data_IF_509383000096
#
_entry.id   IF_509383000096
#
_cell.length_a   1.000
_cell.length_b   1.000
_cell.length_c   1.000
_cell.angle_alpha   90.00
_cell.angle_beta   90.00
_cell.angle_gamma   90.00
#
_symmetry.space_group_name_H-M   'P 1'
#
loop_
_entity.id
_entity.type
_entity.pdbx_description
1 polymer ?
#
# COMPACT_ATOMS: atom_id res chain seq x y z
N UNK A 1 13.75 13.31 18.09
CA UNK A 1 12.97 12.09 17.68
C UNK A 1 14.47 10.73 17.81
N UNK A 2 14.06 10.41 18.39
CA UNK A 2 15.38 9.31 18.67
C UNK A 2 14.93 7.92 17.78
N UNK A 3 16.63 7.27 17.33
CA UNK A 3 15.90 6.18 16.55
C UNK A 3 15.58 4.86 16.84
N UNK A 4 15.02 4.94 17.99
CA UNK A 4 14.34 4.04 19.01
C UNK A 4 12.81 4.37 19.08
N UNK A 5 12.21 5.55 19.09
CA UNK A 5 11.45 6.06 19.07
C UNK A 5 10.84 5.96 17.34
N UNK A 6 11.46 6.63 16.43
CA UNK A 6 11.35 6.03 15.27
C UNK A 6 10.96 4.34 14.77
N UNK A 7 12.03 3.44 15.17
CA UNK A 7 11.42 2.34 14.93
C UNK A 7 10.41 2.05 15.72
N UNK A 8 9.95 1.87 17.11
CA UNK A 8 8.51 1.52 17.42
C UNK A 8 7.44 2.45 16.83
N UNK A 9 7.43 3.54 16.34
CA UNK A 9 6.17 4.59 15.77
C UNK A 9 6.46 3.55 13.88
N UNK A 10 7.50 3.23 13.42
CA UNK A 10 7.06 2.01 12.28
C UNK A 10 6.56 0.93 12.75
N UNK A 11 6.90 0.32 13.95
CA UNK A 11 6.09 -1.05 14.64
C UNK A 11 4.82 -0.81 14.76
N UNK A 12 4.21 0.25 15.04
CA UNK A 12 3.43 0.47 15.47
C UNK A 12 1.96 0.70 14.28
N UNK A 13 2.29 1.16 12.86
CA UNK A 13 1.85 1.90 12.06
C UNK A 13 2.38 0.35 11.05
N UNK A 14 3.21 -0.09 11.07
CA UNK A 14 3.87 -0.39 9.65
C UNK A 14 3.19 -1.95 9.71
N UNK A 15 2.71 -2.26 8.18
CA UNK A 15 2.68 -3.71 8.23
C UNK A 15 3.81 -4.77 7.96
N UNK A 16 3.56 -5.36 8.38
CA UNK A 16 4.50 -6.78 8.72
C UNK A 16 4.64 -7.34 7.37
N UNK A 17 3.85 -7.28 5.94
CA UNK A 17 4.20 -7.79 5.24
C UNK A 17 4.74 -7.05 4.49
N UNK A 18 5.42 -5.61 4.63
CA UNK A 18 5.92 -4.37 3.82
C UNK A 18 7.13 -4.24 4.58
N UNK A 19 7.35 -4.38 5.54
CA UNK A 19 8.77 -4.46 6.38
C UNK A 19 9.41 -5.27 5.97
N UNK A 20 8.91 -7.00 5.53
CA UNK A 20 9.84 -7.84 5.09
C UNK A 20 9.72 -7.36 3.23
N UNK A 21 8.74 -7.00 2.44
CA UNK A 21 9.00 -7.40 1.02
C UNK A 21 9.89 -6.02 0.40
N UNK A 22 9.76 -4.39 1.30
CA UNK A 22 10.11 -3.39 0.54
C UNK A 22 11.93 -3.54 1.10
N UNK A 23 12.62 -4.10 1.89
CA UNK A 23 14.22 -4.43 2.04
C UNK A 23 14.68 -5.11 0.75
N UNK A 24 13.76 -5.99 0.36
CA UNK A 24 14.50 -6.74 -0.63
C UNK A 24 14.02 -6.46 -1.64
N UNK A 25 13.08 -5.98 -1.77
CA UNK A 25 12.88 -5.41 -3.49
C UNK A 25 13.96 -4.61 -3.77
N UNK A 26 13.69 -3.51 -2.71
CA UNK A 26 15.28 -2.46 -2.83
C UNK A 26 16.34 -3.04 -3.37
N UNK A 27 17.18 -3.91 -2.74
CA UNK A 27 17.96 -4.84 -2.75
C UNK A 27 18.17 -5.17 -3.70
N UNK A 28 17.24 -6.07 -5.01
CA UNK A 28 16.89 -6.27 -5.95
C UNK A 28 16.83 -5.46 -6.76
N UNK A 29 16.29 -4.03 -7.02
CA UNK A 29 16.00 -2.88 -7.77
C UNK A 29 17.44 -2.33 -7.81
N UNK A 30 19.03 -2.26 -6.53
CA UNK A 30 19.87 -1.66 -6.37
C UNK A 30 20.99 -2.05 -7.24
N UNK A 31 20.51 -3.61 -7.52
CA UNK A 31 21.91 -4.76 -7.94
C UNK A 31 21.18 -4.41 -9.40
N UNK A 32 19.96 -4.59 -9.83
CA UNK A 32 19.42 -4.46 -10.94
C UNK A 32 20.37 -3.11 -12.12
N UNK A 33 20.29 -2.12 -11.34
CA UNK A 33 20.93 -0.70 -11.65
C UNK A 33 22.09 -0.76 -11.74
N UNK A 34 22.56 -1.08 -10.88
CA UNK A 34 24.55 -1.80 -10.82
C UNK A 34 25.25 -2.64 -11.72
N UNK A 35 24.87 -4.09 -11.55
CA UNK A 35 25.31 -4.91 -12.20
C UNK A 35 24.19 -5.93 -13.07
N UNK A 36 23.13 -5.58 -12.95
CA UNK A 36 21.72 -6.58 -13.56
C UNK A 36 21.45 -7.58 -12.77
N UNK A 37 20.62 -8.14 -12.92
CA UNK A 37 19.77 -9.06 -12.34
C UNK A 37 20.00 -10.80 -12.91
N UNK A 38 20.38 -11.77 -12.60
CA UNK A 38 19.85 -12.82 -13.18
C UNK A 38 18.76 -13.35 -12.87
N UNK A 39 18.36 -14.49 -14.04
CA UNK A 39 16.98 -14.74 -14.08
C UNK A 39 16.58 -15.21 -12.83
N UNK A 40 16.89 -15.42 -11.56
CA UNK A 40 16.48 -16.61 -10.88
C UNK A 40 15.67 -15.21 -9.91
N UNK A 41 16.78 -14.06 -9.78
CA UNK A 41 16.54 -12.84 -9.45
C UNK A 41 15.60 -11.97 -10.26
N UNK A 42 15.69 -11.85 -11.12
CA UNK A 42 14.37 -11.64 -11.70
C UNK A 42 12.65 -11.92 -11.31
N UNK A 43 12.93 -13.92 -11.40
CA UNK A 43 11.48 -14.60 -11.02
C UNK A 43 11.25 -13.92 -9.24
N UNK A 44 12.62 -14.02 -8.65
CA UNK A 44 12.15 -13.42 -7.58
C UNK A 44 11.59 -12.06 -7.30
N UNK A 45 12.29 -10.95 -7.90
CA UNK A 45 11.88 -9.55 -8.05
C UNK A 45 10.02 -9.55 -8.77
N UNK A 46 9.94 -10.38 -9.79
CA UNK A 46 8.47 -10.59 -9.89
C UNK A 46 7.58 -11.02 -8.51
N UNK A 47 8.05 -12.14 -8.43
CA UNK A 47 7.19 -13.21 -7.13
C UNK A 47 6.82 -11.49 -6.07
N UNK A 48 8.04 -10.89 -5.72
CA UNK A 48 7.78 -9.74 -4.73
C UNK A 48 7.22 -8.89 -4.89
N UNK A 49 6.95 -8.19 -6.33
CA UNK A 49 6.39 -6.91 -6.69
C UNK A 49 4.97 -7.08 -6.58
N UNK A 50 4.44 -8.88 -7.23
CA UNK A 50 3.00 -9.26 -7.39
C UNK A 50 2.79 -9.03 -5.45
N UNK A 51 3.33 -9.63 -5.03
CA UNK A 51 2.94 -9.59 -3.34
C UNK A 51 2.93 -8.31 -3.31
N UNK A 52 3.83 -7.37 -3.03
CA UNK A 52 3.62 -5.93 -2.36
C UNK A 52 2.36 -5.57 -3.12
N UNK A 53 2.31 -5.58 -4.91
CA UNK A 53 0.92 -4.75 -5.26
C UNK A 53 -0.42 -4.98 -4.57
N UNK A 54 -0.31 -6.62 -4.36
CA UNK A 54 -1.59 -7.15 -4.48
C UNK A 54 -1.70 -6.32 -2.93
N UNK A 55 -1.40 -6.29 -1.73
CA UNK A 55 -1.28 -6.35 -0.40
C UNK A 55 -1.48 -4.90 -0.64
N UNK A 56 -0.58 -3.86 -1.47
CA UNK A 56 -1.23 -2.26 -1.53
C UNK A 56 -2.59 -1.81 -1.99
N UNK A 57 -2.86 -3.04 -2.53
CA UNK A 57 -4.12 -2.61 -3.19
C UNK A 57 -5.23 -2.79 -2.53
N UNK A 58 -5.03 -3.79 -1.52
CA UNK A 58 -5.96 -4.59 -0.82
C UNK A 58 -5.91 -3.44 0.71
N UNK A 59 -5.24 -2.78 1.27
CA UNK A 59 -4.62 -1.34 1.72
C UNK A 59 -5.50 -0.20 1.96
N UNK A 60 -4.84 -0.18 0.18
CA UNK A 60 -5.74 1.36 0.00
C UNK A 60 -7.08 1.10 -0.65
N UNK A 61 -7.75 -0.34 -1.32
CA UNK A 61 -9.18 -0.12 -1.14
C UNK A 61 -9.56 0.57 0.31
N UNK A 62 -9.30 -0.26 1.13
CA UNK A 62 -10.06 -0.21 3.22
C UNK A 62 -9.63 1.24 3.44
N UNK A 63 -8.83 1.67 2.78
CA UNK A 63 -8.70 3.50 2.96
C UNK A 63 -9.45 3.76 2.45
N UNK A 64 -9.96 3.55 1.21
CA UNK A 64 -10.82 4.53 0.15
C UNK A 64 -12.40 4.41 0.39
N UNK A 65 -12.21 3.31 0.80
CA UNK A 65 -14.18 2.42 2.11
C UNK A 65 -14.04 3.25 3.15
N UNK A 66 -13.34 4.37 3.82
CA UNK A 66 -13.26 4.82 5.13
C UNK A 66 -13.33 6.59 4.55
N UNK A 67 -13.00 6.89 3.62
CA UNK A 67 -13.22 8.43 3.46
C UNK A 67 -14.11 8.55 2.13
N UNK A 68 -14.72 9.93 2.52
CA UNK A 68 -15.75 11.17 1.17
C UNK A 68 -14.57 11.90 0.63
N UNK A 69 -14.69 12.05 -0.26
CA UNK A 69 -13.87 13.08 -1.23
C UNK A 69 -14.59 14.16 -1.38
N UNK A 70 -14.28 15.55 -0.97
CA UNK A 70 -15.45 17.04 -1.20
C UNK A 70 -14.22 17.52 -2.53
N UNK A 71 -14.72 17.58 -3.17
CA UNK A 71 -14.31 19.07 -3.96
C UNK A 71 -14.23 20.96 -3.48
N UNK A 72 -13.29 21.77 -3.77
CA UNK A 72 -13.13 22.77 -2.98
C UNK A 72 -14.24 23.48 -2.82
N UNK A 73 -15.34 23.55 -3.39
CA UNK A 73 -16.83 24.10 -3.34
C UNK A 73 -17.34 23.81 -2.44
N UNK A 74 -16.90 22.31 -1.86
CA UNK A 74 -17.39 21.52 -0.47
C UNK A 74 -18.48 20.26 -1.14
N UNK A 75 -18.91 20.51 -2.15
CA UNK A 75 -19.76 19.07 -3.39
C UNK A 75 -18.98 17.75 -2.56
N UNK A 76 -19.21 16.99 -2.52
CA UNK A 76 -19.01 15.52 -2.21
C UNK A 76 -19.28 14.77 -3.47
N UNK A 77 -17.91 14.56 -3.90
CA UNK A 77 -17.19 14.19 -5.20
C UNK A 77 -16.89 12.38 -5.59
N UNK A 78 -16.88 12.06 -4.04
CA UNK A 78 -16.75 10.52 -4.18
C UNK A 78 -17.75 9.74 -5.31
N UNK A 79 -16.57 8.88 -5.79
CA UNK A 79 -17.40 7.90 -7.01
C UNK A 79 -17.98 7.30 -6.86
N UNK A 80 -18.94 7.14 -7.36
CA UNK A 80 -20.70 5.70 -6.98
C UNK A 80 -20.39 4.74 -6.67
N UNK A 81 -19.07 3.93 -7.38
CA UNK A 81 -18.80 3.04 -7.06
C UNK A 81 -18.03 2.87 -5.75
N UNK A 82 -17.49 3.52 -4.89
CA UNK A 82 -17.26 3.60 -3.49
C UNK A 82 -18.37 3.64 -2.70
N UNK A 83 -19.47 5.12 -2.80
CA UNK A 83 -20.89 5.17 -2.22
C UNK A 83 -21.10 3.95 -2.08
N UNK A 84 -21.53 3.27 -2.91
CA UNK A 84 -22.16 2.06 -3.24
C UNK A 84 -21.29 0.64 -2.02
N UNK A 85 -20.22 0.18 -2.12
CA UNK A 85 -19.66 -0.35 -1.96
C UNK A 85 -19.67 0.36 -0.18
N UNK A 86 -19.56 1.46 0.16
CA UNK A 86 -19.92 1.83 1.44
C UNK A 86 -21.46 1.75 1.86
N UNK A 87 -22.41 1.69 1.39
CA UNK A 87 -24.04 1.08 1.52
C UNK A 87 -23.57 -0.50 1.71
N UNK A 88 -23.31 -0.85 0.97
CA UNK A 88 -23.66 -2.23 1.25
C UNK A 88 -22.53 -2.63 2.72
N UNK A 89 -21.47 -1.82 3.04
CA UNK A 89 -20.97 -2.08 4.45
C UNK A 89 -21.77 -1.48 5.68
N UNK A 90 -22.58 -0.96 5.17
CA UNK A 90 -23.11 0.33 6.61
C UNK A 90 -22.26 0.97 7.09
N UNK A 91 -21.20 1.77 5.94
CA UNK A 91 -20.53 2.78 6.13
C UNK A 91 -21.16 3.66 6.13
N UNK A 92 -22.56 4.21 5.48
CA UNK A 92 -23.09 5.48 5.00
C UNK A 92 -24.65 5.18 5.16
N UNK A 93 -25.56 6.02 5.01
CA UNK A 93 -26.71 5.78 5.97
C UNK A 93 -27.93 6.61 4.63
N UNK A 94 -27.13 7.60 3.80
CA UNK A 94 -27.73 8.40 2.62
C UNK A 94 -27.63 7.68 1.06
#
# INVERSE_FOLDING_TARGET
MNEQEKKELQSKIGDDVFKELIPRINELAHKAKAEGLTEVEKLEQAKLRKKYVAHFRENFKKQIEMMKVYDKEGNEVTPAKVKEVQRHKGLRDD
#
